data_IF_118720252421
#
_entry.id   IF_118720252421
#
_cell.length_a   1.000
_cell.length_b   1.000
_cell.length_c   1.000
_cell.angle_alpha   90.00
_cell.angle_beta   90.00
_cell.angle_gamma   90.00
#
_symmetry.space_group_name_H-M   'P 1'
#
loop_
_entity.id
_entity.type
_entity.pdbx_description
1 polymer ?
#
# COMPACT_ATOMS: atom_id res chain seq x y z
N UNK A 1 9.29 -8.50 9.87
CA UNK A 1 8.80 -7.99 8.76
C UNK A 1 8.46 -8.33 7.71
N UNK A 2 7.35 -8.51 7.00
CA UNK A 2 6.69 -9.59 5.66
C UNK A 2 6.48 -8.07 4.75
N UNK A 3 7.34 -7.72 3.39
CA UNK A 3 6.49 -7.05 2.64
C UNK A 3 6.73 -5.33 3.27
N UNK A 4 7.50 -5.01 4.01
CA UNK A 4 7.71 -3.91 5.23
C UNK A 4 6.54 -3.43 6.19
N UNK A 5 5.64 -4.65 6.23
CA UNK A 5 4.61 -4.72 7.30
C UNK A 5 4.67 -6.02 8.55
N UNK A 6 4.40 -5.37 9.93
CA UNK A 6 4.37 -6.18 11.10
C UNK A 6 2.96 -6.71 11.58
N UNK A 7 2.73 -7.83 11.81
CA UNK A 7 1.26 -8.43 12.06
C UNK A 7 1.28 -7.73 13.83
N UNK A 8 0.10 -7.05 14.30
CA UNK A 8 -0.43 -6.87 15.86
C UNK A 8 -1.56 -7.79 15.64
N UNK A 9 -1.90 -8.08 16.90
CA UNK A 9 -3.20 -8.15 17.34
C UNK A 9 -3.78 -6.65 18.70
N UNK A 10 -4.99 -6.14 18.49
CA UNK A 10 -4.91 -5.27 19.17
C UNK A 10 -6.13 -5.71 20.54
N UNK A 11 -6.54 -5.66 21.88
CA UNK A 11 -7.67 -6.00 22.47
C UNK A 11 -8.39 -4.43 22.71
N UNK A 12 -9.11 -4.66 22.38
CA UNK A 12 -10.36 -2.69 22.45
C UNK A 12 -11.32 -3.19 23.82
N UNK A 13 -11.35 -2.62 25.14
CA UNK A 13 -12.32 -2.41 25.80
C UNK A 13 -13.00 -1.20 25.42
N UNK A 14 -14.46 -0.57 25.21
CA UNK A 14 -15.31 0.47 25.19
C UNK A 14 -16.26 0.49 26.77
N UNK A 15 -16.48 1.96 27.28
CA UNK A 15 -17.19 1.94 28.13
C UNK A 15 -18.69 1.44 27.74
N UNK A 16 -19.15 1.91 26.93
CA UNK A 16 -20.15 2.20 25.36
C UNK A 16 -20.04 1.08 24.26
N UNK A 17 -20.49 -0.10 24.19
CA UNK A 17 -20.44 -0.57 23.29
C UNK A 17 -21.67 -0.50 21.84
N UNK A 18 -21.00 0.31 21.18
CA UNK A 18 -21.58 0.92 19.72
C UNK A 18 -21.24 0.14 18.40
N UNK A 19 -21.64 -1.22 18.09
CA UNK A 19 -20.71 -1.70 17.24
C UNK A 19 -20.99 -0.86 15.94
N UNK A 20 -21.62 -0.33 15.29
CA UNK A 20 -21.70 0.33 13.98
C UNK A 20 -20.92 1.76 14.16
N UNK A 21 -20.34 2.42 15.39
CA UNK A 21 -20.11 3.60 15.36
C UNK A 21 -18.48 2.93 15.61
N UNK A 22 -18.33 2.47 16.47
CA UNK A 22 -16.82 1.02 16.72
C UNK A 22 -16.47 0.96 15.19
N UNK A 23 -16.83 0.03 14.37
CA UNK A 23 -16.42 -0.24 13.24
C UNK A 23 -16.15 1.24 12.62
N UNK A 24 -17.27 1.93 11.94
CA UNK A 24 -17.08 3.24 11.73
C UNK A 24 -15.33 4.26 11.73
N UNK A 25 -15.08 4.13 13.03
CA UNK A 25 -14.38 4.33 13.94
C UNK A 25 -12.82 3.68 13.35
N UNK A 26 -13.24 2.48 13.34
CA UNK A 26 -11.72 1.73 12.82
C UNK A 26 -11.66 1.91 11.76
N UNK A 27 -12.15 1.52 10.65
CA UNK A 27 -12.63 1.80 9.57
C UNK A 27 -11.19 3.07 9.02
N UNK A 28 -11.79 4.21 10.02
CA UNK A 28 -11.10 5.71 9.87
C UNK A 28 -9.45 5.47 10.51
N UNK A 29 -9.61 4.69 11.31
CA UNK A 29 -8.08 4.09 11.52
C UNK A 29 -7.20 3.91 10.43
N UNK A 30 -7.76 2.92 10.08
CA UNK A 30 -7.58 2.01 9.24
C UNK A 30 -6.62 2.55 8.00
N UNK A 31 -7.47 3.55 7.38
CA UNK A 31 -7.46 4.74 6.21
C UNK A 31 -6.36 5.47 6.55
N UNK A 32 -6.35 6.53 7.72
CA UNK A 32 -5.16 6.95 8.51
C UNK A 32 -4.06 6.65 8.25
N UNK A 33 -3.77 5.26 8.59
CA UNK A 33 -2.34 4.63 9.19
C UNK A 33 -2.17 3.60 7.71
N UNK A 34 -3.09 3.36 6.63
CA UNK A 34 -2.75 2.93 5.25
C UNK A 34 -2.71 1.32 5.57
N UNK A 35 -3.64 0.55 6.83
CA UNK A 35 -3.76 -0.77 6.96
C UNK A 35 -4.30 -1.33 5.91
N UNK A 36 -3.92 -2.10 5.41
CA UNK A 36 -5.00 -2.67 4.12
C UNK A 36 -5.15 -4.09 4.24
N UNK A 37 -4.67 -4.83 5.46
CA UNK A 37 -5.31 -6.31 5.70
C UNK A 37 -4.98 -6.34 7.51
N UNK A 38 -6.64 -6.61 7.53
CA UNK A 38 -7.26 -6.80 8.75
C UNK A 38 -8.48 -7.64 9.16
N UNK A 39 -8.38 -8.29 10.17
CA UNK A 39 -9.66 -9.32 10.54
C UNK A 39 -10.09 -8.11 11.97
N UNK A 40 -11.38 -7.93 12.27
CA UNK A 40 -12.02 -7.63 13.56
C UNK A 40 -12.82 -8.57 14.26
N UNK A 41 -12.77 -9.04 15.64
CA UNK A 41 -13.65 -10.06 16.07
C UNK A 41 -14.21 -9.74 16.96
N UNK A 42 -15.61 -9.70 17.30
CA UNK A 42 -16.38 -9.01 18.06
C UNK A 42 -16.00 -10.37 19.41
N UNK A 43 -15.72 -9.78 20.67
CA UNK A 43 -15.43 -10.40 22.10
C UNK A 43 -16.66 -10.53 22.59
N UNK A 44 -17.04 -12.15 23.35
CA UNK A 44 -17.68 -11.96 24.94
C UNK A 44 -16.63 -11.86 25.63
N UNK A 45 -16.84 -10.89 26.79
CA UNK A 45 -16.08 -10.57 27.97
C UNK A 45 -15.37 -8.78 28.50
N UNK A 46 -14.50 -9.22 28.88
CA UNK A 46 -13.62 -7.55 29.76
C UNK A 46 -12.93 -7.25 28.25
N UNK A 47 -13.08 -7.62 27.10
CA UNK A 47 -12.52 -6.86 25.64
C UNK A 47 -13.89 -7.11 24.45
N UNK A 48 -14.02 -6.26 24.24
CA UNK A 48 -14.92 -6.25 23.08
C UNK A 48 -14.87 -6.42 21.61
N UNK A 49 -13.51 -6.12 20.99
CA UNK A 49 -12.80 -6.38 20.24
C UNK A 49 -11.77 -6.73 19.98
N UNK A 50 -11.02 -8.21 19.50
CA UNK A 50 -10.08 -8.74 18.91
C UNK A 50 -9.90 -7.82 17.65
N UNK A 51 -8.90 -6.97 17.47
CA UNK A 51 -8.34 -6.42 15.61
C UNK A 51 -7.00 -7.41 15.30
N UNK A 52 -7.11 -7.62 14.63
CA UNK A 52 -5.84 -8.73 13.58
C UNK A 52 -5.35 -7.52 12.97
N UNK A 53 -4.21 -6.91 12.51
CA UNK A 53 -4.29 -6.02 11.60
C UNK A 53 -2.42 -6.12 11.08
N UNK A 54 -2.35 -5.95 9.70
CA UNK A 54 -0.90 -6.23 9.33
C UNK A 54 -0.25 -4.37 9.27
N UNK A 55 0.40 -3.79 9.62
CA UNK A 55 0.54 -2.62 10.22
C UNK A 55 2.33 -2.02 9.27
N UNK A 56 2.24 -1.06 8.32
CA UNK A 56 3.03 -0.50 7.14
C UNK A 56 3.73 0.34 8.32
N UNK A 57 3.14 1.21 9.13
CA UNK A 57 3.99 2.11 10.31
C UNK A 57 4.30 1.52 11.79
N UNK A 58 4.98 2.70 12.22
CA UNK A 58 5.21 2.47 13.62
C UNK A 58 3.97 2.40 14.89
N UNK A 59 4.11 1.10 15.25
CA UNK A 59 2.73 0.73 16.20
C UNK A 59 2.34 2.33 16.91
N UNK A 60 2.97 3.13 17.51
CA UNK A 60 2.64 4.26 17.88
C UNK A 60 1.61 5.30 17.22
N UNK A 61 1.71 4.83 15.28
CA UNK A 61 1.33 5.64 14.96
C UNK A 61 0.11 5.67 14.74
N UNK A 62 -0.22 4.46 14.84
CA UNK A 62 -1.61 3.58 14.92
C UNK A 62 -2.40 3.49 15.97
N UNK A 63 -1.22 3.20 17.09
CA UNK A 63 -2.04 3.60 18.80
C UNK A 63 -2.12 5.17 19.05
N UNK A 64 -1.64 6.05 18.23
CA UNK A 64 -2.03 7.70 18.55
C UNK A 64 -3.55 7.58 17.73
N UNK A 65 -3.59 7.51 16.11
CA UNK A 65 -4.88 7.51 15.54
C UNK A 65 -6.44 6.85 16.22
N UNK A 66 -5.74 5.51 16.86
CA UNK A 66 -7.24 4.84 17.58
C UNK A 66 -7.58 6.04 18.67
N UNK A 67 -6.66 6.59 19.69
CA UNK A 67 -6.92 7.31 20.31
C UNK A 67 -7.58 8.69 20.15
N UNK A 68 -6.89 9.83 18.99
CA UNK A 68 -7.30 10.79 18.11
C UNK A 68 -8.90 10.30 17.62
N UNK A 69 -9.29 9.22 16.95
CA UNK A 69 -10.54 8.84 16.19
C UNK A 69 -11.86 8.65 17.45
N UNK A 70 -11.21 8.37 18.69
CA UNK A 70 -12.09 7.60 19.36
C UNK A 70 -12.38 8.82 20.47
N UNK A 71 -11.47 9.27 20.95
CA UNK A 71 -11.19 10.89 21.85
C UNK A 71 -11.94 10.36 23.07
N UNK A 72 -12.00 8.91 23.61
CA UNK A 72 -12.79 8.73 24.87
C UNK A 72 -11.71 8.36 25.53
N UNK A 73 -10.94 8.42 26.84
CA UNK A 73 -10.29 8.24 27.51
C UNK A 73 -10.48 7.13 28.17
N UNK A 74 -11.59 6.57 28.08
CA UNK A 74 -11.52 5.36 29.39
C UNK A 74 -11.85 4.12 28.56
N UNK A 75 -11.02 4.33 27.09
CA UNK A 75 -10.97 2.92 25.94
C UNK A 75 -9.69 2.17 26.73
N UNK A 76 -9.93 1.18 26.85
CA UNK A 76 -8.70 0.07 26.88
C UNK A 76 -7.97 -0.77 25.68
N UNK A 77 -6.86 0.22 25.35
CA UNK A 77 -6.06 -0.33 24.20
C UNK A 77 -5.19 -1.27 24.60
N UNK A 78 -4.88 -2.03 23.92
CA UNK A 78 -3.58 -3.08 24.24
C UNK A 78 -3.35 -3.62 23.59
N UNK A 79 -1.84 -3.62 22.38
CA UNK A 79 -1.07 -4.05 21.66
C UNK A 79 -0.80 -5.40 22.20
N UNK A 80 -0.48 -6.13 20.83
CA UNK A 80 0.61 -7.58 20.83
C UNK A 80 1.53 -7.46 19.50
N UNK A 81 2.36 -7.62 19.31
CA UNK A 81 2.97 -7.56 18.89
C UNK A 81 3.59 -9.00 18.08
N UNK A 82 3.49 -9.31 16.79
CA UNK A 82 4.04 -10.90 16.32
C UNK A 82 5.28 -10.56 16.13
N UNK A 83 6.26 -11.73 16.73
CA UNK A 83 7.33 -11.82 16.42
C UNK A 83 7.61 -12.86 15.80
N UNK A 84 6.51 -13.92 16.16
CA UNK A 84 6.78 -15.46 15.60
C UNK A 84 5.14 -16.00 14.68
N UNK A 85 5.31 -16.26 14.08
CA UNK A 85 3.71 -17.46 13.34
C UNK A 85 4.24 -18.61 13.48
N UNK A 86 3.79 -18.81 14.48
CA UNK A 86 4.56 -20.46 14.85
C UNK A 86 4.01 -21.52 13.96
N UNK A 87 2.61 -20.86 13.58
CA UNK A 87 1.35 -21.97 12.92
C UNK A 87 0.10 -21.29 12.35
N UNK A 88 -0.40 -21.38 11.33
CA UNK A 88 -1.34 -20.76 11.10
C UNK A 88 -2.10 -21.40 10.19
N UNK A 89 -3.64 -22.03 10.20
CA UNK A 89 -4.32 -23.14 10.02
C UNK A 89 -4.41 -22.83 8.70
N UNK A 90 -4.18 -22.37 7.89
CA UNK A 90 -4.41 -22.54 6.23
C UNK A 90 -2.87 -22.83 5.98
N UNK A 91 -2.27 -22.45 6.67
CA UNK A 91 -0.54 -22.81 6.17
C UNK A 91 0.21 -23.80 6.59
N UNK A 92 -0.61 -24.49 8.03
CA UNK A 92 0.11 -25.39 8.66
C UNK A 92 0.08 -26.92 7.99
N UNK A 93 1.17 -27.74 7.62
CA UNK A 93 1.06 -28.82 7.54
C UNK A 93 0.58 -29.65 8.60
N UNK A 94 0.94 -31.31 8.52
CA UNK A 94 0.05 -32.40 9.22
C UNK A 94 0.37 -32.30 10.74
N UNK A 95 1.92 -31.95 11.03
CA UNK A 95 2.74 -31.59 12.22
C UNK A 95 1.95 -30.32 12.93
N UNK A 96 1.22 -29.17 12.14
CA UNK A 96 0.67 -28.07 12.39
C UNK A 96 2.02 -27.00 12.34
N UNK A 97 3.47 -27.00 11.48
CA UNK A 97 4.13 -26.16 10.88
C UNK A 97 3.94 -25.62 10.06
N UNK A 98 4.17 -24.39 9.73
CA UNK A 98 4.37 -24.04 8.21
C UNK A 98 5.58 -24.33 8.00
N UNK A 99 5.71 -24.61 6.73
CA UNK A 99 6.70 -25.08 5.80
C UNK A 99 7.23 -23.57 5.56
N UNK A 100 8.42 -23.11 5.47
CA UNK A 100 9.24 -22.22 4.69
C UNK A 100 8.83 -21.96 3.34
N UNK A 101 8.46 -20.23 2.76
CA UNK A 101 8.50 -20.74 1.41
C UNK A 101 9.58 -20.38 0.59
N UNK A 102 9.72 -20.95 -0.27
CA UNK A 102 11.09 -20.58 -1.61
C UNK A 102 11.39 -19.43 -0.89
N UNK A 103 12.56 -19.30 -0.95
CA UNK A 103 13.40 -17.82 -1.30
C UNK A 103 12.93 -17.38 -2.45
N UNK A 104 13.17 -17.73 -3.23
CA UNK A 104 13.04 -16.74 -4.62
C UNK A 104 11.18 -16.12 -4.85
N UNK A 105 10.61 -16.48 -4.63
CA UNK A 105 9.57 -16.54 -3.85
C UNK A 105 8.97 -15.02 -3.44
N UNK A 106 9.99 -14.91 -1.91
CA UNK A 106 10.23 -13.93 -1.20
C UNK A 106 10.74 -12.55 -1.73
N UNK A 107 12.13 -12.57 -2.57
CA UNK A 107 13.15 -12.17 -3.37
C UNK A 107 12.25 -11.72 -4.24
N UNK A 108 11.63 -12.31 -5.00
CA UNK A 108 10.75 -11.31 -6.36
C UNK A 108 9.47 -11.09 -5.95
N UNK A 109 9.33 -9.61 -6.03
CA UNK A 109 7.80 -9.21 -5.19
C UNK A 109 7.21 -9.45 -6.87
N UNK A 110 5.85 -9.71 -6.28
CA UNK A 110 5.02 -9.80 -7.76
C UNK A 110 4.71 -8.33 -8.09
N UNK A 111 4.57 -7.81 -9.26
CA UNK A 111 4.63 -6.68 -9.76
C UNK A 111 3.34 -5.86 -9.78
N UNK A 112 2.90 -4.86 -9.54
CA UNK A 112 1.89 -3.72 -9.03
C UNK A 112 0.74 -4.46 -9.82
N UNK A 113 0.72 -4.09 -11.17
CA UNK A 113 -0.31 -4.47 -11.83
C UNK A 113 -0.77 -6.31 -11.52
N UNK A 114 0.26 -6.98 -11.30
CA UNK A 114 -0.65 -8.01 -10.71
C UNK A 114 -1.15 -8.43 -9.32
N UNK A 115 -0.65 -7.32 -8.38
CA UNK A 115 -0.81 -7.08 -6.81
C UNK A 115 -2.37 -6.45 -7.01
N UNK A 116 -2.49 -5.30 -8.18
CA UNK A 116 -4.13 -5.02 -8.53
C UNK A 116 -5.22 -6.06 -9.22
N UNK A 117 -4.72 -6.73 -9.94
CA UNK A 117 -5.22 -7.69 -10.20
C UNK A 117 -5.52 -8.83 -8.98
N UNK A 118 -4.88 -9.30 -8.32
CA UNK A 118 -5.35 -9.69 -6.54
C UNK A 118 -6.48 -9.23 -5.32
N UNK A 119 -6.33 -7.72 -5.81
CA UNK A 119 -6.89 -7.62 -4.67
C UNK A 119 -8.12 -7.61 -5.63
N UNK A 120 -8.25 -6.69 -6.74
CA UNK A 120 -9.53 -7.03 -7.69
C UNK A 120 -10.03 -8.17 -7.34
N UNK A 121 -9.34 -8.95 -6.93
CA UNK A 121 -10.37 -10.53 -6.66
C UNK A 121 -9.68 -11.45 -8.24
N UNK A 122 -9.36 -12.56 -8.41
CA UNK A 122 -8.78 -13.30 -9.26
C UNK A 122 -9.68 -14.27 -9.83
N UNK A 123 -10.18 -14.73 -11.11
CA UNK A 123 -11.08 -15.88 -11.62
C UNK A 123 -10.08 -17.01 -10.82
N UNK A 124 -10.78 -18.01 -10.82
CA UNK A 124 -10.56 -19.68 -9.62
C UNK A 124 -9.08 -20.01 -10.67
N UNK A 125 -9.15 -20.34 -11.60
CA UNK A 125 -8.41 -20.64 -12.97
C UNK A 125 -7.01 -20.23 -12.60
N UNK A 126 -6.80 -18.39 -12.23
CA UNK A 126 -6.00 -17.41 -12.33
C UNK A 126 -5.06 -18.04 -10.65
N UNK A 127 -5.79 -18.16 -9.38
CA UNK A 127 -5.64 -18.54 -8.24
C UNK A 127 -4.80 -19.65 -7.77
N UNK A 128 -4.87 -20.89 -8.95
CA UNK A 128 -4.19 -22.16 -8.90
C UNK A 128 -2.60 -21.83 -9.46
N UNK A 129 -1.75 -20.81 -10.06
CA UNK A 129 -0.81 -20.53 -10.21
C UNK A 129 -0.15 -19.54 -8.93
N UNK A 130 -0.89 -19.15 -7.81
CA UNK A 130 -0.24 -18.84 -6.66
C UNK A 130 -0.72 -19.74 -5.54
N UNK A 131 -1.12 -20.66 -5.68
CA UNK A 131 -1.51 -21.87 -4.68
C UNK A 131 -0.42 -22.54 -4.86
N UNK A 132 0.37 -23.07 -6.04
CA UNK A 132 1.43 -24.22 -6.40
C UNK A 132 2.38 -23.75 -5.63
N UNK A 133 2.57 -22.12 -6.05
CA UNK A 133 3.81 -21.12 -5.72
C UNK A 133 3.74 -20.93 -4.00
N UNK A 134 2.38 -21.30 -3.24
CA UNK A 134 2.15 -21.08 -1.89
C UNK A 134 2.20 -19.56 -1.34
N UNK A 135 1.75 -18.63 -2.56
CA UNK A 135 1.28 -17.28 -2.36
C UNK A 135 -0.04 -17.27 -1.81
N UNK A 136 -0.63 -18.57 -1.98
CA UNK A 136 -2.33 -18.35 -1.54
C UNK A 136 -2.40 -19.56 -1.01
N UNK A 137 -3.65 -19.52 0.00
CA UNK A 137 -3.65 -20.72 0.71
C UNK A 137 -5.65 -20.62 0.67
N UNK A 138 -6.18 -21.65 0.30
CA UNK A 138 -7.80 -22.16 0.28
C UNK A 138 -7.82 -21.85 1.91
N UNK A 139 -8.49 -21.22 2.48
CA UNK A 139 -9.07 -20.68 3.77
C UNK A 139 -11.13 -20.91 4.36
N UNK A 140 -10.72 -22.80 4.23
CA UNK A 140 -12.47 -23.18 4.26
C UNK A 140 -12.47 -22.88 5.51
N UNK A 141 -13.53 -21.99 6.16
CA UNK A 141 -14.03 -22.09 7.81
C UNK A 141 -14.74 -22.86 7.81
N UNK A 142 -14.28 -23.43 9.19
CA UNK A 142 -15.57 -24.60 10.00
C UNK A 142 -16.58 -23.91 10.74
N UNK A 143 -17.64 -24.40 10.56
CA UNK A 143 -18.69 -24.12 11.67
C UNK A 143 -18.18 -24.57 13.16
N UNK A 144 -18.71 -23.39 14.52
CA UNK A 144 -18.23 -23.59 15.53
C UNK A 144 -18.19 -22.37 15.85
N UNK A 145 -18.05 -21.87 17.39
CA UNK A 145 -17.53 -21.33 18.04
C UNK A 145 -15.86 -21.05 18.05
N UNK A 146 -15.90 -19.85 17.67
CA UNK A 146 -14.29 -19.41 17.19
C UNK A 146 -13.73 -18.99 18.90
N UNK A 147 -12.49 -19.43 19.32
CA UNK A 147 -12.04 -18.72 20.54
C UNK A 147 -10.80 -18.68 20.41
N UNK A 148 -9.85 -17.63 21.39
CA UNK A 148 -8.71 -16.95 21.50
C UNK A 148 -8.35 -17.53 22.62
N UNK A 149 -7.05 -18.06 23.29
CA UNK A 149 -6.40 -18.17 24.39
C UNK A 149 -5.08 -17.32 24.56
N UNK A 150 -5.10 -16.63 25.39
CA UNK A 150 -3.54 -15.70 25.57
C UNK A 150 -3.28 -16.12 27.12
N UNK A 151 -1.91 -16.63 26.71
CA UNK A 151 -0.78 -16.85 27.67
C UNK A 151 -0.35 -15.80 27.99
N UNK A 152 -0.30 -15.15 29.11
CA UNK A 152 0.01 -13.85 29.85
C UNK A 152 1.42 -13.78 29.94
N UNK A 153 1.98 -12.87 30.17
CA UNK A 153 3.51 -12.69 30.17
C UNK A 153 4.34 -13.29 31.18
N UNK A 154 5.54 -14.24 30.85
CA UNK A 154 6.43 -14.64 31.90
C UNK A 154 6.82 -13.83 33.02
N UNK A 155 6.07 -14.27 34.59
CA UNK A 155 7.06 -13.21 35.56
C UNK A 155 8.49 -13.37 35.81
N UNK A 156 9.04 -14.23 35.12
CA UNK A 156 10.47 -14.73 34.92
C UNK A 156 10.92 -14.58 33.50
N UNK A 157 12.51 -13.87 33.54
CA UNK A 157 13.14 -13.96 32.68
C UNK A 157 13.63 -15.44 31.94
N UNK A 158 13.23 -15.99 30.80
CA UNK A 158 13.53 -17.31 30.15
C UNK A 158 14.24 -17.24 29.51
N UNK A 159 15.61 -17.82 29.30
CA UNK A 159 16.17 -18.25 28.18
C UNK A 159 15.43 -18.55 26.89
N UNK A 160 16.22 -18.17 26.28
CA UNK A 160 15.60 -18.57 24.41
C UNK A 160 16.03 -19.98 24.22
N UNK A 161 16.42 -20.71 24.64
CA UNK A 161 16.33 -22.28 24.42
C UNK A 161 14.86 -22.77 25.02
N UNK A 162 14.78 -22.26 26.27
CA UNK A 162 13.41 -23.10 27.19
C UNK A 162 12.01 -22.35 26.46
N UNK A 163 12.33 -21.13 25.71
CA UNK A 163 10.96 -20.28 24.91
C UNK A 163 10.92 -21.37 23.98
N UNK A 164 11.85 -21.99 22.98
CA UNK A 164 11.94 -22.69 21.89
C UNK A 164 10.86 -23.51 22.37
N UNK A 165 11.40 -24.31 23.48
CA UNK A 165 11.48 -25.52 23.99
C UNK A 165 9.66 -25.47 24.30
N UNK A 166 9.03 -24.68 25.33
CA UNK A 166 7.66 -24.54 25.41
C UNK A 166 6.81 -23.83 24.22
N UNK A 167 7.35 -23.43 23.57
CA UNK A 167 6.34 -22.70 21.94
C UNK A 167 6.38 -24.43 21.26
N UNK A 168 7.48 -25.21 21.62
CA UNK A 168 7.09 -26.47 20.58
C UNK A 168 6.10 -27.39 21.32
N UNK A 169 6.06 -27.58 22.91
CA UNK A 169 4.99 -28.17 23.76
C UNK A 169 3.87 -27.83 23.67
N UNK A 170 3.63 -26.30 23.54
CA UNK A 170 2.37 -25.66 23.59
C UNK A 170 1.69 -25.93 21.58
N UNK A 171 2.45 -26.11 20.99
CA UNK A 171 2.39 -26.26 19.89
C UNK A 171 2.11 -27.94 19.97
N UNK A 172 2.28 -28.96 19.99
CA UNK A 172 2.08 -30.09 20.18
C UNK A 172 0.86 -30.24 21.10
N UNK A 173 0.50 -29.79 22.08
CA UNK A 173 -0.65 -29.70 22.90
C UNK A 173 -1.76 -29.24 21.72
N UNK A 174 -1.61 -28.13 20.63
CA UNK A 174 -2.89 -27.82 20.30
C UNK A 174 -3.02 -28.81 18.87
N UNK A 175 -2.06 -29.60 18.51
CA UNK A 175 -2.31 -30.56 17.39
C UNK A 175 -2.60 -31.50 18.40
N UNK A 176 -2.56 -32.35 19.30
CA UNK A 176 -2.85 -33.27 20.12
C UNK A 176 -4.22 -33.47 20.12
N UNK A 177 -5.13 -32.09 20.11
CA UNK A 177 -6.40 -32.03 20.46
C UNK A 177 -7.01 -32.36 19.30
N UNK A 178 -8.24 -33.21 19.67
CA UNK A 178 -8.89 -33.48 18.77
C UNK A 178 -9.54 -33.42 17.30
N UNK A 179 -8.84 -33.23 16.31
CA UNK A 179 -9.37 -32.68 14.74
C UNK A 179 -11.05 -32.44 13.96
N UNK A 180 -11.54 -33.57 15.36
CA UNK A 180 -12.90 -33.53 14.74
C UNK A 180 -13.84 -32.76 15.80
N UNK A 181 -13.45 -31.76 16.47
CA UNK A 181 -13.38 -30.94 17.44
C UNK A 181 -13.33 -29.98 17.45
N UNK A 182 -12.09 -29.73 17.23
CA UNK A 182 -11.54 -28.32 17.08
C UNK A 182 -10.70 -28.43 15.93
N UNK A 183 -11.01 -27.26 15.03
CA UNK A 183 -10.42 -26.59 13.71
C UNK A 183 -9.55 -25.42 14.20
N UNK A 184 -9.14 -24.44 12.74
CA UNK A 184 -8.43 -22.99 12.77
C UNK A 184 -7.08 -23.21 13.70
N UNK A 185 -6.49 -23.95 14.01
CA UNK A 185 -5.70 -24.17 15.01
C UNK A 185 -4.66 -23.17 14.66
N UNK A 186 -4.70 -22.37 15.04
CA UNK A 186 -3.00 -21.01 15.31
C UNK A 186 -2.48 -20.85 16.35
N UNK A 187 -1.02 -20.37 16.35
CA UNK A 187 0.02 -20.29 17.71
C UNK A 187 0.72 -19.13 16.91
N UNK A 188 0.18 -18.04 17.97
CA UNK A 188 1.08 -17.06 17.50
C UNK A 188 1.89 -16.65 18.68
N UNK A 189 3.12 -16.17 18.42
CA UNK A 189 4.14 -15.79 19.90
C UNK A 189 4.56 -14.38 19.34
N UNK A 190 4.44 -13.40 20.37
CA UNK A 190 4.79 -11.89 20.72
C UNK A 190 5.44 -11.83 21.85
N UNK A 191 5.02 -10.02 22.00
CA UNK A 191 4.80 -9.19 23.04
C UNK A 191 3.82 -7.99 23.14
N UNK A 192 3.45 -7.98 24.36
CA UNK A 192 2.25 -7.07 24.86
C UNK A 192 1.14 -7.92 25.82
N UNK A 193 0.34 -7.46 25.34
CA UNK A 193 -0.66 -8.37 26.29
C UNK A 193 -1.11 -9.24 26.44
N UNK A 194 0.17 -10.76 25.92
CA UNK A 194 0.69 -11.79 26.07
C UNK A 194 1.93 -12.23 25.74
N UNK A 195 2.56 -13.41 25.71
CA UNK A 195 3.35 -14.18 25.13
C UNK A 195 2.91 -15.20 23.93
N UNK A 196 1.61 -15.88 23.85
CA UNK A 196 1.18 -16.20 23.16
C UNK A 196 -0.25 -16.11 22.63
N UNK A 197 -0.71 -16.34 21.66
CA UNK A 197 -1.56 -16.01 21.79
C UNK A 197 -2.56 -17.19 20.45
N UNK A 198 -3.26 -17.86 21.47
CA UNK A 198 -3.77 -19.28 20.22
C UNK A 198 -5.29 -18.58 20.07
N UNK A 199 -5.72 -19.46 18.54
CA UNK A 199 -6.85 -19.35 17.63
C UNK A 199 -7.30 -20.21 17.24
N UNK A 200 -8.28 -20.90 17.99
CA UNK A 200 -8.80 -22.32 17.21
C UNK A 200 -10.76 -21.90 17.06
N UNK A 201 -11.55 -22.60 16.68
CA UNK A 201 -12.51 -23.13 16.56
C UNK A 201 -13.19 -24.25 16.88
N UNK A 202 -14.23 -24.38 18.04
CA UNK A 202 -14.58 -25.68 18.60
C UNK A 202 -15.75 -25.99 18.07
N UNK A 203 -16.29 -27.38 17.88
CA UNK A 203 -18.06 -27.53 18.00
C UNK A 203 -18.49 -27.43 18.92
N UNK A 204 -19.67 -26.61 18.56
CA UNK A 204 -20.71 -26.07 19.77
C UNK A 204 -21.15 -26.77 20.95
N UNK A 205 -21.71 -27.80 20.35
CA UNK A 205 -21.87 -29.33 20.99
C UNK A 205 -20.47 -29.46 21.91
N UNK A 206 -19.25 -29.45 21.36
CA UNK A 206 -18.16 -29.62 22.78
C UNK A 206 -16.92 -28.45 23.27
N UNK A 207 -18.32 -27.35 23.66
CA UNK A 207 -17.22 -26.00 23.85
C UNK A 207 -16.39 -26.23 24.91
N UNK A 208 -17.35 -27.18 25.96
CA UNK A 208 -16.77 -27.65 27.31
C UNK A 208 -15.42 -28.35 27.44
N UNK A 209 -15.33 -28.82 26.30
CA UNK A 209 -13.83 -29.49 25.93
C UNK A 209 -12.29 -28.45 25.87
N UNK A 210 -12.96 -27.02 25.38
CA UNK A 210 -12.05 -26.34 25.21
C UNK A 210 -10.94 -26.09 26.87
N UNK A 211 -11.62 -26.12 27.75
CA UNK A 211 -11.54 -26.28 28.99
C UNK A 211 -10.47 -27.62 29.10
N UNK A 212 -10.74 -28.70 29.28
CA UNK A 212 -10.06 -30.18 29.34
C UNK A 212 -8.77 -30.43 28.34
N UNK A 213 -9.60 -30.17 27.03
CA UNK A 213 -8.04 -30.38 26.00
C UNK A 213 -7.24 -29.34 25.41
N UNK A 214 -7.14 -28.07 25.50
CA UNK A 214 -6.96 -27.10 25.64
C UNK A 214 -6.03 -26.21 26.45
N UNK A 215 -7.14 -25.55 27.48
CA UNK A 215 -7.09 -24.99 28.32
C UNK A 215 -6.10 -25.36 29.68
N UNK A 216 -6.25 -26.22 30.13
CA UNK A 216 -6.22 -27.69 31.21
C UNK A 216 -4.36 -28.03 31.03
N UNK A 217 -4.49 -28.84 29.72
CA UNK A 217 -3.17 -29.43 29.37
C UNK A 217 -2.04 -28.09 29.18
N UNK A 218 -2.61 -26.78 28.41
CA UNK A 218 -1.34 -25.51 28.39
C UNK A 218 -1.04 -24.92 29.87
N UNK A 219 -2.27 -24.58 30.60
CA UNK A 219 -1.35 -23.95 31.90
C UNK A 219 -0.59 -25.36 32.82
N UNK A 220 -0.81 -26.26 32.73
CA UNK A 220 -0.38 -27.32 33.58
C UNK A 220 1.16 -26.97 32.74
N UNK A 221 1.54 -26.81 31.53
CA UNK A 221 2.83 -26.32 30.86
C UNK A 221 3.05 -25.16 31.54
N UNK A 222 2.24 -24.13 31.72
CA UNK A 222 2.70 -22.68 31.65
C UNK A 222 2.61 -22.57 33.25
N UNK A 223 2.10 -23.04 33.89
CA UNK A 223 1.45 -22.56 35.11
C UNK A 223 3.05 -22.34 36.29
N UNK A 224 2.39 -21.33 37.44
CA UNK A 224 3.16 -20.86 38.34
C UNK A 224 4.93 -21.42 38.41
N UNK A 225 5.00 -22.30 38.77
CA UNK A 225 5.97 -23.20 38.96
C UNK A 225 6.88 -23.41 37.90
N UNK A 226 6.22 -23.22 37.07
CA UNK A 226 7.20 -23.94 35.62
C UNK A 226 7.35 -22.34 35.06
N UNK A 227 6.65 -21.42 34.40
CA UNK A 227 6.91 -20.44 33.55
C UNK A 227 6.26 -19.09 34.29
N UNK A 228 5.31 -19.12 35.40
CA UNK A 228 5.31 -17.50 36.13
C UNK A 228 4.01 -17.41 35.39
N UNK A 229 2.93 -17.99 34.14
CA UNK A 229 1.84 -16.94 33.65
C UNK A 229 0.52 -17.98 33.68
N UNK A 230 -0.37 -16.88 33.64
CA UNK A 230 -1.80 -17.96 33.11
C UNK A 230 -2.73 -17.82 32.13
N UNK A 231 -3.43 -18.47 31.52
CA UNK A 231 -3.96 -18.62 30.25
C UNK A 231 -4.98 -17.76 30.82
N UNK A 232 -5.68 -16.93 29.43
CA UNK A 232 -7.26 -16.21 29.70
C UNK A 232 -7.64 -16.59 28.21
N UNK A 233 -9.11 -17.25 28.52
CA UNK A 233 -9.52 -17.27 27.07
C UNK A 233 -10.98 -16.42 26.84
N UNK A 234 -11.17 -16.24 25.71
CA UNK A 234 -12.14 -15.71 25.08
C UNK A 234 -12.77 -15.71 23.95
N UNK A 235 -14.22 -15.84 23.67
CA UNK A 235 -14.79 -15.99 23.29
C UNK A 235 -15.66 -15.59 21.81
N UNK A 236 -15.46 -15.79 20.54
CA UNK A 236 -16.41 -14.52 19.73
C UNK A 236 -17.70 -14.61 19.80
N UNK A 237 -18.40 -13.88 19.58
CA UNK A 237 -19.73 -13.26 19.86
C UNK A 237 -20.38 -13.94 17.90
N UNK A 238 -19.50 -13.84 17.09
CA UNK A 238 -20.00 -13.90 15.76
C UNK A 238 -19.41 -14.95 15.18
N UNK A 239 -19.99 -16.25 14.48
CA UNK A 239 -19.29 -17.09 14.01
C UNK A 239 -18.64 -16.88 12.80
N UNK A 240 -18.48 -15.39 12.04
CA UNK A 240 -17.78 -14.79 11.17
C UNK A 240 -17.47 -13.59 11.84
N UNK A 241 -16.08 -13.12 10.77
CA UNK A 241 -15.59 -11.99 11.07
C UNK A 241 -16.48 -10.76 11.02
N UNK A 242 -16.03 -10.11 12.45
CA UNK A 242 -17.58 -8.65 12.27
C UNK A 242 -16.81 -7.52 11.18
N UNK A 243 -15.48 -7.52 10.76
CA UNK A 243 -15.25 -6.99 9.63
C UNK A 243 -13.80 -7.44 8.99
N UNK A 244 -13.45 -7.74 7.89
CA UNK A 244 -12.18 -8.28 7.20
C UNK A 244 -12.13 -7.49 5.81
N UNK A 245 -10.74 -7.12 5.53
CA UNK A 245 -10.06 -6.86 4.18
C UNK A 245 -8.55 -7.46 4.17
N UNK A 246 -8.03 -8.19 2.95
CA UNK A 246 -6.90 -8.75 2.70
C UNK A 246 -6.76 -8.08 1.46
N UNK A 247 -5.66 -6.95 1.72
CA UNK A 247 -5.32 -6.65 0.63
C UNK A 247 -4.03 -6.43 0.68
N UNK A 248 -3.13 -6.66 -0.79
CA UNK A 248 -1.77 -6.44 -0.40
C UNK A 248 -1.45 -5.00 -0.93
N UNK A 249 -0.53 -4.64 -0.10
CA UNK A 249 -0.37 -3.32 -0.67
C UNK A 249 0.58 -3.20 -1.86
N UNK A 250 0.33 -2.36 -3.24
CA UNK A 250 0.99 -2.11 -3.79
C UNK A 250 2.41 -1.06 -3.74
N UNK A 251 3.50 -1.88 -4.57
CA UNK A 251 4.92 -1.32 -4.55
C UNK A 251 4.83 0.14 -3.79
N UNK A 252 5.48 0.62 -2.97
CA UNK A 252 5.55 1.56 -2.60
C UNK A 252 7.28 2.78 -3.57
N UNK A 253 7.79 1.28 -3.96
CA UNK A 253 9.19 1.10 -4.43
C UNK A 253 8.67 1.41 -6.14
N UNK A 254 9.25 2.79 -6.72
CA UNK A 254 8.59 3.38 -8.25
C UNK A 254 8.63 2.09 -8.28
N UNK A 255 8.10 1.67 -9.89
CA UNK A 255 8.55 0.43 -10.86
C UNK A 255 9.71 0.49 -11.45
N UNK A 256 10.29 -0.80 -11.30
CA UNK A 256 11.58 -1.07 -11.81
C UNK A 256 12.25 0.52 -12.66
N UNK A 257 13.31 1.40 -12.29
CA UNK A 257 13.77 2.45 -12.97
C UNK A 257 13.61 2.24 -14.24
N UNK A 258 13.24 2.27 -15.98
CA UNK A 258 13.28 2.21 -16.61
C UNK A 258 14.77 3.30 -17.41
N UNK A 259 15.55 3.40 -18.06
CA UNK A 259 16.21 4.12 -18.36
C UNK A 259 15.39 5.25 -19.31
N UNK A 260 15.89 6.65 -19.86
CA UNK A 260 15.09 7.19 -20.55
C UNK A 260 15.54 6.52 -21.94
N UNK A 261 16.46 5.66 -22.49
CA UNK A 261 16.56 5.41 -23.53
C UNK A 261 15.62 4.15 -23.67
N UNK A 262 15.15 3.60 -22.86
CA UNK A 262 14.24 1.97 -23.28
C UNK A 262 12.86 2.96 -23.02
N UNK A 263 12.15 4.21 -22.15
CA UNK A 263 11.35 4.95 -22.27
C UNK A 263 10.88 5.43 -23.72
N UNK A 264 12.28 6.21 -24.12
CA UNK A 264 11.89 6.91 -26.07
C UNK A 264 11.65 5.28 -26.99
N UNK A 265 11.82 4.28 -26.40
CA UNK A 265 11.55 3.22 -27.85
C UNK A 265 9.81 2.93 -27.96
N UNK A 266 9.75 3.30 -26.51
CA UNK A 266 7.40 3.12 -26.46
C UNK A 266 7.42 4.30 -27.31
N UNK A 267 5.72 4.51 -27.92
CA UNK A 267 5.31 5.37 -28.20
C UNK A 267 4.21 6.31 -26.81
N UNK A 268 4.33 7.13 -26.99
CA UNK A 268 3.39 8.03 -26.06
C UNK A 268 2.08 7.50 -25.76
N UNK A 269 1.42 7.30 -24.92
CA UNK A 269 0.16 6.27 -24.20
C UNK A 269 0.11 6.32 -23.17
N UNK A 270 -0.65 5.85 -22.34
CA UNK A 270 -1.82 6.10 -20.87
C UNK A 270 -0.64 6.08 -20.00
N UNK A 271 0.68 5.54 -20.12
CA UNK A 271 1.61 5.76 -18.77
C UNK A 271 2.84 6.41 -19.58
N UNK A 272 3.01 7.00 -20.96
CA UNK A 272 4.16 8.10 -21.22
C UNK A 272 3.73 9.19 -21.93
N UNK A 273 4.00 10.39 -21.57
CA UNK A 273 4.32 11.70 -22.23
C UNK A 273 5.78 11.96 -22.00
N UNK A 274 5.73 12.76 -23.14
CA UNK A 274 7.05 13.33 -23.77
C UNK A 274 7.55 14.65 -23.81
N UNK A 275 8.17 15.44 -23.47
CA UNK A 275 7.93 16.69 -23.77
C UNK A 275 9.42 17.54 -23.73
N UNK A 276 9.75 18.15 -24.70
CA UNK A 276 11.17 19.38 -25.12
C UNK A 276 11.63 19.73 -24.39
N UNK A 277 10.82 20.48 -23.05
CA UNK A 277 11.48 21.48 -21.97
C UNK A 277 10.44 21.45 -21.03
N UNK A 278 10.81 22.25 -19.85
CA UNK A 278 9.91 22.72 -18.47
C UNK A 278 9.48 23.84 -18.94
N UNK A 279 10.46 24.84 -19.15
CA UNK A 279 10.74 26.24 -19.33
C UNK A 279 10.55 26.84 -20.57
N UNK A 280 11.50 25.73 -21.36
CA UNK A 280 12.11 26.94 -22.61
C UNK A 280 11.09 27.07 -23.94
N UNK A 281 10.37 27.78 -24.66
CA UNK A 281 9.50 27.72 -25.96
C UNK A 281 10.25 27.17 -26.45
N UNK A 282 10.31 25.69 -27.06
CA UNK A 282 10.64 25.09 -28.31
C UNK A 282 10.53 25.30 -29.55
N UNK A 283 8.71 25.75 -29.62
CA UNK A 283 7.95 25.33 -30.72
C UNK A 283 8.34 26.96 -31.46
N UNK A 284 8.55 28.12 -30.38
CA UNK A 284 8.34 29.35 -31.01
C UNK A 284 9.65 29.36 -31.75
N UNK A 285 10.78 28.57 -30.85
CA UNK A 285 12.57 28.32 -31.38
C UNK A 285 12.41 27.92 -32.81
N UNK A 286 12.02 26.61 -32.41
CA UNK A 286 12.43 25.47 -34.11
C UNK A 286 11.24 26.32 -34.83
N UNK A 287 9.88 26.71 -35.30
CA UNK A 287 9.15 26.34 -35.89
C UNK A 287 8.71 28.39 -36.46
N UNK A 288 9.60 28.87 -35.95
CA UNK A 288 10.09 30.28 -36.13
C UNK A 288 10.46 30.45 -37.64
N UNK A 289 9.76 31.55 -38.43
CA UNK A 289 10.50 32.01 -40.04
C UNK A 289 11.58 33.08 -39.64
N UNK A 290 11.89 33.21 -38.28
CA UNK A 290 13.16 34.00 -37.72
C UNK A 290 13.30 34.17 -36.40
N UNK A 291 14.24 32.59 -36.09
CA UNK A 291 14.34 32.21 -34.45
C UNK A 291 14.87 32.84 -34.12
N UNK A 292 14.68 32.85 -32.77
CA UNK A 292 15.91 34.07 -31.81
C UNK A 292 17.07 33.08 -31.52
N UNK A 293 18.19 33.67 -30.99
CA UNK A 293 19.32 33.09 -30.89
C UNK A 293 19.43 31.66 -29.98
N UNK A 294 18.55 31.64 -29.00
CA UNK A 294 18.57 30.94 -27.78
C UNK A 294 16.58 30.77 -27.66
N UNK A 295 16.22 29.60 -27.25
CA UNK A 295 15.11 29.36 -26.85
C UNK A 295 14.32 30.43 -25.94
N UNK A 296 13.24 31.03 -25.86
CA UNK A 296 12.99 32.12 -25.26
C UNK A 296 12.37 31.13 -23.54
N UNK A 297 12.56 31.67 -22.56
CA UNK A 297 11.97 31.22 -21.38
C UNK A 297 10.38 31.44 -21.33
N UNK A 298 9.64 30.50 -21.22
CA UNK A 298 7.74 30.99 -21.01
C UNK A 298 7.12 30.09 -19.91
N UNK A 299 6.44 30.01 -19.46
CA UNK A 299 5.61 29.47 -18.29
C UNK A 299 4.23 28.45 -19.11
N UNK A 300 4.58 28.62 -20.58
CA UNK A 300 3.16 27.52 -21.58
C UNK A 300 3.94 26.42 -20.97
N UNK A 301 5.45 25.99 -21.49
CA UNK A 301 5.87 24.32 -20.95
C UNK A 301 5.51 24.08 -19.91
N UNK A 302 5.94 25.24 -18.58
CA UNK A 302 5.83 24.77 -17.27
C UNK A 302 3.85 24.26 -17.30
N UNK A 303 3.21 25.14 -17.28
CA UNK A 303 1.79 24.78 -17.90
C UNK A 303 1.43 23.87 -18.14
N UNK A 304 2.14 23.22 -19.42
CA UNK A 304 1.97 21.88 -19.66
C UNK A 304 2.15 20.71 -19.26
N UNK A 305 3.33 20.61 -18.58
CA UNK A 305 3.79 19.71 -17.73
C UNK A 305 3.33 19.83 -16.21
N UNK A 306 3.09 20.72 -15.75
CA UNK A 306 1.93 20.64 -14.73
C UNK A 306 0.43 19.71 -14.78
N UNK A 307 -0.10 20.36 -16.00
CA UNK A 307 -1.48 19.60 -16.43
C UNK A 307 -0.63 18.12 -16.25
N UNK A 308 0.18 17.57 -17.07
CA UNK A 308 0.82 16.19 -17.45
C UNK A 308 1.05 15.54 -16.10
N UNK A 309 1.92 16.33 -15.13
CA UNK A 309 1.66 15.86 -13.65
C UNK A 309 0.39 15.24 -13.30
N UNK A 310 -0.31 16.35 -13.26
CA UNK A 310 -1.48 16.65 -12.46
C UNK A 310 -2.54 15.36 -13.10
N UNK A 311 -2.39 15.26 -14.31
CA UNK A 311 -3.45 14.62 -15.49
C UNK A 311 -2.80 12.53 -14.59
N UNK A 312 -1.32 12.74 -14.60
CA UNK A 312 -1.11 11.23 -13.94
C UNK A 312 -1.44 11.17 -12.73
N UNK A 313 -1.30 11.99 -12.02
CA UNK A 313 -1.92 12.20 -10.69
C UNK A 313 -3.25 11.91 -10.23
N UNK A 314 -4.43 12.21 -11.40
CA UNK A 314 -5.19 11.95 -10.99
C UNK A 314 -5.61 10.79 -12.14
N UNK A 315 -5.25 9.99 -13.20
CA UNK A 315 -5.01 8.77 -13.10
C UNK A 315 -4.08 7.57 -12.57
N UNK A 316 -3.63 6.73 -13.49
CA UNK A 316 -2.79 5.44 -12.91
C UNK A 316 -1.57 5.72 -12.82
N UNK A 317 -0.98 6.93 -12.60
CA UNK A 317 0.46 7.47 -12.60
C UNK A 317 0.90 7.21 -13.83
N UNK A 318 2.63 7.24 -14.21
CA UNK A 318 3.09 7.34 -15.38
C UNK A 318 4.37 8.06 -15.06
N UNK A 319 4.84 8.21 -16.23
CA UNK A 319 5.67 8.59 -16.58
C UNK A 319 6.35 9.74 -17.52
N UNK A 320 6.97 11.21 -17.44
CA UNK A 320 7.27 12.30 -18.05
C UNK A 320 8.83 12.07 -18.76
N UNK A 321 9.11 12.58 -19.65
CA UNK A 321 10.88 12.65 -20.14
C UNK A 321 11.04 13.92 -20.68
N UNK A 322 11.27 14.58 -19.96
CA UNK A 322 11.89 16.01 -20.36
C UNK A 322 13.30 15.99 -21.05
N UNK A 323 12.92 16.38 -22.72
CA UNK A 323 14.12 16.65 -23.43
C UNK A 323 14.16 16.10 -24.87
N UNK A 324 13.20 15.34 -25.11
CA UNK A 324 12.78 14.76 -26.26
C UNK A 324 11.57 15.41 -26.91
N UNK A 325 12.02 15.76 -28.22
CA UNK A 325 10.92 15.97 -29.41
C UNK A 325 10.00 14.76 -30.11
N UNK A 326 9.04 15.29 -30.81
CA UNK A 326 8.58 14.25 -31.51
C UNK A 326 9.13 14.41 -32.65
N UNK A 327 9.60 13.09 -33.64
CA UNK A 327 10.30 13.28 -34.89
C UNK A 327 9.69 13.92 -36.02
N UNK A 328 8.81 13.35 -36.09
CA UNK A 328 7.55 14.07 -37.07
C UNK A 328 7.07 15.04 -37.84
N UNK A 329 7.24 16.14 -36.15
CA UNK A 329 7.18 17.24 -36.17
C UNK A 329 8.41 17.80 -36.22
N UNK A 330 9.55 17.80 -36.23
CA UNK A 330 10.11 18.48 -36.59
C UNK A 330 11.79 17.55 -37.41
N UNK A 331 11.35 16.43 -37.82
CA UNK A 331 11.96 16.06 -38.89
C UNK A 331 13.33 16.86 -39.44
N UNK A 332 12.91 17.96 -40.60
CA UNK A 332 13.61 18.52 -41.02
C UNK A 332 14.26 19.65 -40.46
N UNK A 333 14.29 20.13 -39.08
CA UNK A 333 14.76 21.01 -38.58
C UNK A 333 16.45 21.42 -38.61
N UNK A 334 17.04 22.30 -39.33
CA UNK A 334 18.56 22.48 -39.26
C UNK A 334 19.03 22.94 -37.92
N UNK A 335 18.38 22.90 -36.89
CA UNK A 335 18.74 23.55 -35.88
C UNK A 335 18.78 22.13 -35.03
N UNK A 336 18.55 21.44 -34.86
CA UNK A 336 18.57 20.10 -33.88
C UNK A 336 19.54 19.22 -34.61
N UNK A 337 20.49 19.22 -35.47
CA UNK A 337 21.51 19.01 -36.17
C UNK A 337 21.80 17.38 -35.81
N UNK A 338 22.79 17.32 -35.12
CA UNK A 338 23.06 16.12 -34.78
C UNK A 338 22.25 15.10 -33.08
N UNK A 339 21.45 15.71 -32.80
CA UNK A 339 20.70 15.46 -31.98
C UNK A 339 20.26 13.82 -32.40
N UNK A 340 20.41 13.03 -30.77
CA UNK A 340 19.90 11.62 -31.54
C UNK A 340 18.65 11.24 -31.77
N UNK A 341 18.83 10.13 -32.47
CA UNK A 341 17.25 10.01 -32.88
C UNK A 341 16.75 8.31 -32.08
N UNK A 342 15.68 7.90 -31.08
CA UNK A 342 15.40 7.08 -30.61
C UNK A 342 13.79 7.08 -30.47
N UNK A 343 13.42 5.94 -30.91
CA UNK A 343 12.20 5.45 -31.73
C UNK A 343 11.65 6.35 -32.57
N UNK A 344 10.15 7.35 -32.08
CA UNK A 344 9.55 7.99 -32.52
C UNK A 344 10.38 9.87 -32.46
N UNK A 345 11.64 9.80 -31.43
CA UNK A 345 11.60 10.90 -31.06
C UNK A 345 13.27 11.29 -31.25
N UNK A 346 13.55 12.71 -31.10
CA UNK A 346 14.70 13.33 -31.53
C UNK A 346 15.43 14.00 -30.07
N UNK A 347 16.31 13.74 -29.57
CA UNK A 347 16.57 13.79 -28.23
C UNK A 347 17.32 15.35 -28.15
N UNK A 348 16.85 16.22 -27.80
CA UNK A 348 17.32 17.49 -27.48
C UNK A 348 18.27 17.65 -26.58
N UNK A 349 18.08 17.08 -25.35
CA UNK A 349 18.24 17.41 -24.05
C UNK A 349 17.85 18.59 -23.24
N UNK A 350 18.70 18.55 -21.72
CA UNK A 350 18.11 19.54 -21.26
C UNK A 350 18.94 20.63 -20.73
N UNK A 351 20.42 20.31 -21.46
CA UNK A 351 21.77 21.49 -21.21
C UNK A 351 21.25 22.48 -20.96
N UNK A 352 21.11 23.62 -21.61
CA UNK A 352 20.42 24.77 -22.30
C UNK A 352 19.71 24.96 -20.73
N UNK A 353 18.52 24.44 -20.34
CA UNK A 353 17.66 24.72 -18.64
C UNK A 353 18.71 24.33 -17.50
N UNK A 354 19.16 23.50 -17.81
CA UNK A 354 19.55 22.60 -16.24
C UNK A 354 20.94 23.04 -16.25
N UNK A 355 21.65 23.36 -16.81
CA UNK A 355 23.29 23.61 -17.07
C UNK A 355 23.99 22.76 -16.63
N UNK A 356 25.05 23.07 -15.95
CA UNK A 356 26.04 21.74 -15.15
C UNK A 356 25.58 21.34 -14.09
N UNK A 357 24.93 21.52 -13.10
CA UNK A 357 24.35 21.80 -11.89
C UNK A 357 23.01 21.40 -11.84
N UNK A 358 22.50 20.03 -11.33
CA UNK A 358 21.67 19.29 -11.90
C UNK A 358 20.18 19.84 -10.43
N UNK A 359 21.06 20.17 -9.37
CA UNK A 359 20.35 20.73 -8.11
C UNK A 359 19.43 21.61 -8.16
N UNK A 360 19.72 22.65 -8.53
CA UNK A 360 19.20 24.01 -8.99
C UNK A 360 17.72 23.88 -9.85
N UNK A 361 18.17 22.79 -10.59
CA UNK A 361 17.19 22.77 -11.67
C UNK A 361 15.95 21.77 -11.28
N UNK A 362 16.66 20.79 -10.36
CA UNK A 362 15.38 20.18 -9.81
C UNK A 362 14.44 20.84 -8.65
N UNK A 363 15.43 21.43 -8.06
CA UNK A 363 14.80 22.19 -7.20
C UNK A 363 14.19 23.18 -7.75
N UNK A 364 14.40 24.15 -8.88
CA UNK A 364 13.07 24.97 -9.50
C UNK A 364 11.61 24.28 -9.89
N UNK A 365 11.98 22.58 -10.49
CA UNK A 365 10.81 21.96 -10.72
C UNK A 365 9.83 21.60 -9.50
N UNK A 366 10.64 20.88 -8.67
CA UNK A 366 9.84 20.70 -7.39
C UNK A 366 8.92 21.60 -6.32
N UNK A 367 9.51 23.10 -7.03
CA UNK A 367 8.97 24.43 -6.47
C UNK A 367 8.21 24.72 -7.27
N UNK A 368 7.67 24.47 -8.49
CA UNK A 368 6.98 24.96 -9.71
C UNK A 368 5.74 23.97 -9.36
N UNK A 369 6.21 22.49 -8.78
CA UNK A 369 4.90 21.46 -8.71
C UNK A 369 4.14 21.85 -7.31
N UNK A 370 5.00 22.06 -6.07
CA UNK A 370 4.26 22.82 -4.79
C UNK A 370 3.24 23.72 -5.08
N UNK A 371 3.99 24.63 -6.21
CA UNK A 371 3.27 26.30 -5.89
C UNK A 371 1.29 25.80 -7.16
N UNK A 372 1.70 24.85 -7.88
CA UNK A 372 0.80 24.40 -9.28
C UNK A 372 -0.09 23.46 -9.02
N UNK A 373 0.08 22.28 -7.78
CA UNK A 373 -0.21 21.68 -7.77
C UNK A 373 -0.90 21.40 -6.61
N UNK A 374 -2.33 21.25 -6.14
CA UNK A 374 -2.70 21.30 -5.08
C UNK A 374 -3.68 19.99 -4.93
N UNK A 375 -3.57 19.52 -3.81
CA UNK A 375 -2.58 19.38 -2.32
C UNK A 375 -1.22 19.20 -3.22
N UNK A 376 -0.03 19.55 -2.41
CA UNK A 376 1.44 19.26 -2.22
C UNK A 376 1.03 17.74 -3.20
N UNK A 377 1.68 18.05 -4.35
CA UNK A 377 2.17 16.40 -5.02
C UNK A 377 3.49 16.00 -4.91
N UNK A 378 4.28 16.97 -4.23
CA UNK A 378 6.08 16.59 -4.31
C UNK A 378 6.18 14.59 -3.93
N UNK A 379 5.72 14.36 -2.77
CA UNK A 379 5.54 13.20 -2.21
C UNK A 379 5.04 11.90 -2.90
N UNK A 380 4.48 12.30 -4.34
CA UNK A 380 3.69 11.44 -5.45
C UNK A 380 5.15 11.30 -6.42
N UNK A 381 5.88 12.42 -6.70
CA UNK A 381 6.89 12.84 -7.87
C UNK A 381 8.53 12.73 -7.51
N UNK A 382 8.86 11.46 -8.57
CA UNK A 382 10.36 11.20 -8.17
C UNK A 382 10.75 11.83 -9.73
N UNK A 383 12.43 12.89 -9.62
CA UNK A 383 12.67 13.39 -10.42
C UNK A 383 14.24 13.04 -10.37
N UNK A 384 14.28 12.41 -12.06
CA UNK A 384 15.80 11.74 -11.77
C UNK A 384 16.69 12.52 -13.27
N UNK A 385 17.89 12.14 -13.10
CA UNK A 385 18.62 12.88 -14.02
C UNK A 385 18.96 11.50 -14.92
N UNK A 386 18.88 11.80 -16.09
CA UNK A 386 19.12 10.53 -17.12
C UNK A 386 19.90 10.83 -18.51
N UNK A 387 20.03 9.85 -19.49
CA UNK A 387 20.57 10.80 -20.64
C UNK A 387 20.82 9.71 -21.70
N UNK A 388 20.59 10.43 -22.67
CA UNK A 388 20.92 9.43 -24.30
C UNK A 388 22.11 9.96 -25.03
N UNK A 389 22.90 8.79 -24.80
CA UNK A 389 23.92 8.99 -25.54
C UNK A 389 24.57 10.68 -24.80
N UNK A 390 25.12 11.67 -24.91
CA UNK A 390 25.70 12.96 -24.62
C UNK A 390 24.66 13.87 -24.30
N UNK A 391 23.38 13.76 -24.52
CA UNK A 391 22.40 14.40 -23.98
C UNK A 391 21.73 13.99 -22.71
N UNK A 392 21.74 15.05 -21.91
CA UNK A 392 21.06 14.59 -20.11
C UNK A 392 19.42 15.09 -20.53
N UNK A 393 18.64 14.46 -19.71
CA UNK A 393 17.44 14.25 -19.68
C UNK A 393 16.78 14.24 -18.53
N UNK A 394 15.71 14.82 -18.31
CA UNK A 394 14.80 14.17 -16.83
C UNK A 394 13.71 13.44 -17.14
N UNK A 395 13.97 12.19 -16.35
CA UNK A 395 12.74 11.08 -15.76
C UNK A 395 12.02 11.63 -14.70
N UNK A 396 10.68 12.10 -14.75
CA UNK A 396 10.22 12.04 -14.02
C UNK A 396 8.95 11.18 -13.84
N UNK A 397 8.92 10.65 -12.87
CA UNK A 397 8.12 9.32 -12.35
C UNK A 397 7.15 9.81 -11.35
N UNK A 398 5.65 9.60 -11.90
CA UNK A 398 4.62 9.87 -10.97
C UNK A 398 3.52 8.46 -10.84
N UNK A 399 3.33 8.64 -9.18
CA UNK A 399 3.04 7.89 -8.58
C UNK A 399 1.54 8.15 -8.11
N UNK A 400 0.03 7.20 -8.51
CA UNK A 400 -0.80 7.02 -8.53
C UNK A 400 -0.64 7.40 -6.69
N UNK A 401 -1.65 8.53 -6.44
CA UNK A 401 -2.26 8.24 -4.96
C UNK A 401 -3.07 6.97 -4.74
N UNK A 402 -3.03 6.65 -3.73
CA UNK A 402 -4.30 5.38 -2.88
C UNK A 402 -5.37 6.21 -2.99
N UNK A 403 -6.29 5.36 -3.62
CA UNK A 403 -7.66 5.63 -3.55
C UNK A 403 -8.49 4.70 -3.45
N UNK A 404 -9.17 4.79 -2.22
CA UNK A 404 -10.45 4.20 -1.20
C UNK A 404 -11.93 5.14 -1.25
N UNK A 405 -12.75 4.44 -0.63
CA UNK A 405 -14.15 5.69 -0.59
C UNK A 405 -14.00 7.15 0.31
N UNK A 406 -12.64 6.25 1.42
CA UNK A 406 -12.71 7.14 2.47
C UNK A 406 -11.28 7.65 2.63
N UNK A 407 -10.49 7.24 1.55
CA UNK A 407 -9.41 8.37 1.88
C UNK A 407 -8.93 8.88 -0.04
N UNK A 408 -9.83 9.17 -1.24
CA UNK A 408 -9.74 9.36 -2.28
C UNK A 408 -8.80 10.80 -2.41
N UNK A 409 -7.85 10.99 -3.05
CA UNK A 409 -6.87 12.36 -2.79
C UNK A 409 -7.25 12.63 -4.18
N UNK A 410 -7.33 13.84 -4.61
CA UNK A 410 -7.45 14.14 -6.05
C UNK A 410 -6.66 15.45 -6.10
N UNK A 411 -5.99 15.98 -6.95
CA UNK A 411 -5.41 17.23 -7.34
C UNK A 411 -6.11 18.10 -8.42
N UNK A 412 -5.37 18.95 -8.34
CA UNK A 412 -5.96 20.20 -8.80
C UNK A 412 -4.75 21.01 -9.71
N UNK A 413 -4.75 21.51 -10.72
CA UNK A 413 -3.75 22.38 -11.12
C UNK A 413 -4.01 23.92 -11.68
N UNK A 414 -3.39 24.86 -10.81
CA UNK A 414 -3.31 26.08 -10.56
C UNK A 414 -2.24 26.78 -11.80
N UNK A 415 -3.27 27.24 -13.00
CA UNK A 415 -2.10 27.42 -13.98
C UNK A 415 -1.37 29.03 -13.49
N UNK A 416 -0.90 29.25 -14.41
CA UNK A 416 -0.13 30.81 -14.41
C UNK A 416 -1.26 31.77 -14.85
N UNK A 417 -1.09 32.81 -13.91
CA UNK A 417 -1.15 34.26 -14.00
C UNK A 417 -1.53 34.82 -15.57
N UNK A 418 -2.39 34.87 -16.07
CA UNK A 418 -2.19 35.49 -17.69
C UNK A 418 -1.32 37.14 -17.71
N UNK A 419 -1.31 37.40 -19.16
CA UNK A 419 -0.51 38.65 -18.94
C UNK A 419 -1.36 39.54 -18.82
N UNK A 420 -2.68 39.89 -18.97
CA UNK A 420 -3.70 40.85 -18.54
C UNK A 420 -3.45 40.65 -16.78
N UNK A 421 -3.35 39.90 -16.11
CA UNK A 421 -3.74 39.73 -14.28
C UNK A 421 -4.55 38.89 -14.32
N UNK A 422 -5.28 38.53 -14.99
CA UNK A 422 -6.16 37.67 -14.47
C UNK A 422 -5.83 36.12 -13.80
N UNK A 423 -6.48 35.99 -13.18
CA UNK A 423 -6.11 34.71 -12.24
C UNK A 423 -7.22 33.54 -12.83
N UNK A 424 -6.77 32.27 -13.52
CA UNK A 424 -7.40 31.51 -13.73
C UNK A 424 -8.04 30.54 -12.64
N UNK A 425 -9.11 30.22 -13.12
CA UNK A 425 -9.25 29.19 -11.99
C UNK A 425 -8.39 27.90 -11.54
N UNK A 426 -8.94 26.57 -10.68
CA UNK A 426 -7.93 25.39 -10.66
C UNK A 426 -8.76 24.55 -11.72
N UNK A 427 -8.07 23.79 -12.69
CA UNK A 427 -8.79 22.53 -13.22
C UNK A 427 -7.82 21.37 -12.98
N UNK A 428 -9.18 20.47 -13.25
CA UNK A 428 -8.99 18.91 -13.25
C UNK A 428 -9.08 17.92 -14.02
N UNK A 429 -7.70 17.74 -14.19
CA UNK A 429 -6.51 17.21 -15.73
C UNK A 429 -6.66 15.49 -14.81
N UNK A 430 -7.29 14.67 -16.35
CA UNK A 430 -7.00 13.39 -16.30
C UNK A 430 -6.24 12.71 -17.32
N UNK A 431 -5.46 11.64 -17.36
CA UNK A 431 -5.27 10.90 -18.22
C UNK A 431 -5.86 9.69 -18.85
N UNK A 432 -6.08 10.12 -20.10
CA UNK A 432 -7.17 9.08 -20.81
C UNK A 432 -6.56 8.46 -22.11
N UNK A 433 -6.08 7.53 -22.23
CA UNK A 433 -4.81 6.87 -23.41
C UNK A 433 -3.76 7.76 -23.47
N UNK A 434 -3.71 8.40 -24.79
CA UNK A 434 -2.33 9.47 -25.00
C UNK A 434 -2.80 10.42 -24.65
N UNK A 435 -4.23 11.30 -24.15
CA UNK A 435 -4.25 12.99 -23.71
C UNK A 435 -4.51 13.04 -22.73
N UNK A 436 -4.16 14.20 -22.20
CA UNK A 436 -4.46 14.85 -20.59
C UNK A 436 -5.73 15.51 -20.87
N UNK A 437 -6.94 15.23 -20.40
CA UNK A 437 -8.30 16.01 -21.07
C UNK A 437 -8.68 16.54 -19.88
N UNK A 438 -9.17 18.12 -19.91
CA UNK A 438 -9.64 18.32 -18.77
C UNK A 438 -11.18 17.78 -18.01
N UNK A 439 -11.86 17.46 -16.81
CA UNK A 439 -13.24 17.51 -16.54
C UNK A 439 -13.58 18.76 -15.35
N UNK A 440 -14.73 18.85 -15.82
CA UNK A 440 -15.83 19.85 -15.26
C UNK A 440 -17.01 19.65 -15.27
N UNK A 441 -17.65 20.48 -13.82
CA UNK A 441 -18.43 20.15 -13.17
C UNK A 441 -18.65 18.86 -12.89
N UNK A 442 -20.28 18.21 -13.03
CA UNK A 442 -20.59 16.78 -12.59
C UNK A 442 -19.26 15.69 -13.42
N UNK A 443 -18.42 16.19 -14.02
CA UNK A 443 -18.07 15.11 -14.83
C UNK A 443 -16.27 14.49 -14.26
N UNK A 444 -16.58 15.69 -12.93
CA UNK A 444 -15.51 15.29 -12.13
C UNK A 444 -16.08 14.10 -10.94
N UNK A 445 -17.04 14.70 -10.75
CA UNK A 445 -17.82 13.45 -9.40
C UNK A 445 -18.03 12.46 -9.97
N UNK A 446 -18.56 12.12 -10.98
CA UNK A 446 -18.66 10.89 -11.68
C UNK A 446 -17.34 10.22 -12.34
N UNK A 447 -16.31 11.00 -12.70
CA UNK A 447 -14.62 9.87 -12.97
C UNK A 447 -14.57 10.03 -11.50
N UNK A 448 -14.68 10.89 -10.23
CA UNK A 448 -14.09 10.36 -8.80
C UNK A 448 -15.09 9.38 -8.26
N UNK A 449 -16.20 9.28 -8.83
CA UNK A 449 -16.94 7.90 -8.32
C UNK A 449 -16.39 6.55 -8.76
N UNK A 450 -16.10 6.76 -10.41
CA UNK A 450 -15.83 5.44 -10.60
C UNK A 450 -14.07 4.68 -10.34
N UNK A 451 -13.47 6.12 -10.27
CA UNK A 451 -12.40 5.50 -9.80
C UNK A 451 -12.01 4.97 -8.65
N UNK A 452 -12.84 5.50 -7.90
CA UNK A 452 -13.20 5.27 -5.97
C UNK A 452 -13.17 3.64 -6.56
N UNK A 453 -14.82 3.55 -7.07
CA UNK A 453 -14.75 2.40 -7.29
C UNK A 453 -14.20 1.41 -7.60
N UNK A 454 -13.71 1.42 -8.89
CA UNK A 454 -12.61 0.82 -9.39
C UNK A 454 -11.41 -0.24 -8.64
N UNK A 455 -11.44 0.59 -7.88
CA UNK A 455 -10.13 0.62 -6.51
C UNK A 455 -11.12 -0.70 -5.26
N UNK A 456 -12.33 -0.26 -5.13
CA UNK A 456 -12.94 -0.98 -4.59
C UNK A 456 -13.62 -2.43 -4.86
N UNK A 457 -13.91 -2.39 -6.06
CA UNK A 457 -14.73 -3.82 -6.57
C UNK A 457 -14.24 -3.85 -8.43
N UNK A 458 -13.00 -4.24 -8.38
CA UNK A 458 -12.89 -4.18 -9.87
C UNK A 458 -13.28 -5.68 -10.52
N UNK A 459 -14.42 -5.85 -11.04
CA UNK A 459 -15.22 -6.70 -11.94
C UNK A 459 -14.13 -7.31 -12.68
#
# INVERSE_FOLDING_TARGET
MWAGERLYFWRLSFPTYERQRILYNLQQVMERTGVLAYAIYELYGTHDILLRAWLPTAQSVFEKALHDVFQDPNIVIEGFLINDIVSHWPWAGEDGRMEPLDRSVLEDRLPNSEIERINAGLKLTELTKYQERRLLAPAWHSQGIKFGLVIGPSRQAIPFAAEQRMTAAILRKLMEADGDVFSEKSLYRGIGFGSYLILARVRAEAFHRIATDITEPINELVAPETFGSRTTTFVTATEDLLDFADQMRLSTEAPAKRGAQEWLLDEEGHHLEVKGSAFLELNQWLLAADPPEKPPESEVPTDNLMKAICGFLNADGGTIILGALEEHRYQDNALLGDAPRLGGYVVWGLAAEAGSDWDPYLLRLRNRIAARIKPDANHYVDLDRDGVGKRPVCVITVRAPHRSPAAARWFWHYPAKKRDGTKEGPHFWVREGNRTVPKVGPEIDDYKAEKTRRATDPD
#
